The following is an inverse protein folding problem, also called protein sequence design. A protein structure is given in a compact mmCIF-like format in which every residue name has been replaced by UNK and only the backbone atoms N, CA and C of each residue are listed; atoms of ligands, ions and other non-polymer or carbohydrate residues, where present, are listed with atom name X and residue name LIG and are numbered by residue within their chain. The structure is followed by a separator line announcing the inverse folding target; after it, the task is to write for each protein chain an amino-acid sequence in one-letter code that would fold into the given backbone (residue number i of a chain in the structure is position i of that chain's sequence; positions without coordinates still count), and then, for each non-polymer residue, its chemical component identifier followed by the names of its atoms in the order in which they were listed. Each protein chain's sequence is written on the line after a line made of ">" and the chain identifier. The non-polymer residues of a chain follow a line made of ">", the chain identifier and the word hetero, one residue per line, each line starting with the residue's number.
data_IF_215575261675
#
_entry.id   IF_215575261675
#
_cell.length_a   1.000
_cell.length_b   1.000
_cell.length_c   1.000
_cell.angle_alpha   90.00
_cell.angle_beta   90.00
_cell.angle_gamma   90.00
#
_symmetry.space_group_name_H-M   'P 1'
#
loop_
_entity.id
_entity.type
_entity.pdbx_description
1 polymer ?
2 non-polymer ?
3 water ?
#
# COMPACT_ATOMS: atom_id res chain seq x y z
N UNK A 2 8.91 -9.72 9.99
CA UNK A 2 7.46 -9.40 9.81
C UNK A 2 7.15 -8.79 8.46
N UNK A 3 7.12 -7.47 8.41
CA UNK A 3 6.75 -6.75 7.21
C UNK A 3 7.87 -5.82 6.79
N UNK A 4 7.79 -5.35 5.55
CA UNK A 4 8.55 -4.19 5.14
C UNK A 4 7.55 -3.04 5.23
N UNK A 5 7.93 -1.99 5.96
CA UNK A 5 7.18 -0.74 5.96
C UNK A 5 7.61 0.18 4.85
N UNK A 6 6.69 0.46 3.94
CA UNK A 6 6.99 1.29 2.78
C UNK A 6 6.58 2.73 3.08
N UNK A 7 7.50 3.66 2.88
CA UNK A 7 7.22 5.07 3.14
C UNK A 7 6.61 5.74 1.91
N UNK A 8 5.31 5.88 1.92
CA UNK A 8 4.57 6.48 0.80
C UNK A 8 4.40 7.96 1.09
N UNK A 9 5.01 8.80 0.25
CA UNK A 9 5.09 10.22 0.56
C UNK A 9 3.80 10.91 0.13
N UNK A 10 3.22 11.68 1.06
CA UNK A 10 2.04 12.46 0.76
C UNK A 10 2.52 13.75 0.13
N UNK A 11 2.16 13.96 -1.12
CA UNK A 11 2.67 15.13 -1.83
C UNK A 11 1.64 16.29 -1.90
N UNK A 12 0.36 15.96 -1.94
CA UNK A 12 -0.72 16.95 -2.06
C UNK A 12 -1.92 16.42 -1.30
N UNK A 13 -2.31 17.08 -0.23
CA UNK A 13 -3.37 16.57 0.61
C UNK A 13 -4.73 16.95 0.05
N UNK A 14 -5.72 16.07 0.23
CA UNK A 14 -7.08 16.27 -0.27
C UNK A 14 -7.64 17.57 0.33
N UNK A 15 -8.53 18.27 -0.38
CA UNK A 15 -9.00 19.55 0.16
C UNK A 15 -9.55 19.43 1.55
N UNK A 16 -10.29 18.35 1.79
CA UNK A 16 -10.96 18.18 3.07
C UNK A 16 -9.97 18.03 4.25
N UNK A 17 -8.69 17.76 3.93
CA UNK A 17 -7.66 17.60 4.93
C UNK A 17 -6.82 18.85 5.14
N UNK A 18 -6.92 19.84 4.25
CA UNK A 18 -6.00 20.96 4.30
C UNK A 18 -6.10 21.79 5.56
N UNK A 19 -7.32 22.00 6.06
CA UNK A 19 -7.51 22.84 7.23
C UNK A 19 -6.79 22.22 8.40
N UNK A 20 -6.96 20.90 8.51
CA UNK A 20 -6.36 20.11 9.56
C UNK A 20 -4.86 20.24 9.57
N UNK A 21 -4.23 19.97 8.42
CA UNK A 21 -2.78 20.01 8.33
C UNK A 21 -2.25 21.40 8.61
N UNK A 22 -2.96 22.41 8.12
CA UNK A 22 -2.58 23.80 8.36
C UNK A 22 -2.76 24.18 9.84
N UNK A 23 -3.89 23.80 10.43
CA UNK A 23 -4.16 23.97 11.85
C UNK A 23 -3.07 23.40 12.75
N UNK A 24 -2.49 22.29 12.33
CA UNK A 24 -1.41 21.65 13.06
C UNK A 24 -0.02 22.04 12.54
N UNK A 25 0.05 23.07 11.68
CA UNK A 25 1.33 23.60 11.16
C UNK A 25 2.19 22.56 10.44
N UNK A 26 1.55 21.64 9.73
CA UNK A 26 2.28 20.59 9.05
C UNK A 26 2.18 20.79 7.56
N UNK A 27 3.29 21.12 6.92
CA UNK A 27 3.30 21.39 5.50
C UNK A 27 3.92 20.24 4.72
N UNK A 28 3.10 19.59 3.87
CA UNK A 28 3.58 18.38 3.19
C UNK A 28 4.64 18.64 2.13
N UNK A 29 4.82 19.90 1.75
CA UNK A 29 5.85 20.24 0.76
C UNK A 29 7.26 20.47 1.35
N UNK A 30 7.34 20.92 2.60
CA UNK A 30 8.63 21.05 3.31
C UNK A 30 8.87 19.85 4.22
N UNK A 31 7.84 19.46 4.97
CA UNK A 31 7.96 18.31 5.85
C UNK A 31 7.74 17.05 5.03
N UNK A 32 8.38 15.97 5.46
CA UNK A 32 8.21 14.70 4.80
C UNK A 32 7.18 13.88 5.56
N UNK A 33 5.95 13.90 5.06
CA UNK A 33 4.84 13.19 5.66
C UNK A 33 4.55 11.92 4.85
N UNK A 34 4.67 10.78 5.52
CA UNK A 34 4.51 9.50 4.87
C UNK A 34 3.34 8.70 5.43
N UNK A 35 2.58 8.05 4.55
CA UNK A 35 1.75 6.93 4.96
C UNK A 35 2.67 5.69 4.96
N UNK A 36 2.68 4.94 6.06
CA UNK A 36 3.55 3.78 6.16
C UNK A 36 2.73 2.53 5.92
N UNK A 37 2.91 1.92 4.77
CA UNK A 37 2.17 0.73 4.36
C UNK A 37 3.06 -0.51 4.51
N UNK A 38 2.56 -1.50 5.21
CA UNK A 38 3.25 -2.77 5.40
C UNK A 38 3.07 -3.66 4.17
N UNK A 39 4.11 -4.37 3.79
CA UNK A 39 4.00 -5.39 2.75
C UNK A 39 4.92 -6.55 3.09
N UNK A 40 4.55 -7.73 2.60
CA UNK A 40 5.43 -8.89 2.62
C UNK A 40 6.16 -9.08 1.30
N UNK A 41 5.86 -8.22 0.31
CA UNK A 41 6.34 -8.43 -1.05
C UNK A 41 6.93 -7.16 -1.64
N UNK A 42 8.11 -6.76 -1.12
CA UNK A 42 8.75 -5.55 -1.62
C UNK A 42 9.02 -5.54 -3.11
N UNK A 43 9.24 -6.71 -3.72
CA UNK A 43 9.46 -6.78 -5.15
C UNK A 43 8.26 -6.38 -6.03
N UNK A 44 7.06 -6.27 -5.46
CA UNK A 44 5.89 -5.89 -6.22
C UNK A 44 5.65 -4.36 -6.19
N UNK A 45 6.50 -3.61 -5.49
CA UNK A 45 6.29 -2.14 -5.34
C UNK A 45 6.31 -1.38 -6.69
N UNK A 46 6.93 -1.96 -7.73
CA UNK A 46 6.86 -1.40 -9.08
C UNK A 46 5.45 -1.26 -9.60
N UNK A 47 4.55 -2.11 -9.09
CA UNK A 47 3.20 -2.22 -9.60
C UNK A 47 2.13 -1.51 -8.78
N UNK A 48 2.55 -0.69 -7.80
CA UNK A 48 1.58 0.08 -7.02
C UNK A 48 0.73 0.97 -7.90
N UNK A 49 -0.58 0.98 -7.67
CA UNK A 49 -1.50 1.82 -8.44
C UNK A 49 -2.25 2.83 -7.58
N UNK A 50 -1.99 2.79 -6.27
CA UNK A 50 -2.57 3.71 -5.27
C UNK A 50 -2.06 3.19 -3.94
N UNK A 51 -2.58 3.78 -2.87
CA UNK A 51 -2.47 3.13 -1.58
C UNK A 51 -3.80 3.22 -0.88
N UNK A 52 -4.02 2.24 0.00
CA UNK A 52 -5.30 2.08 0.66
C UNK A 52 -5.20 2.52 2.13
N UNK A 53 -6.16 3.32 2.54
CA UNK A 53 -6.45 3.56 3.95
C UNK A 53 -7.90 3.16 4.22
N UNK A 54 -8.27 3.11 5.49
CA UNK A 54 -9.62 2.73 5.85
C UNK A 54 -10.38 3.87 6.49
N UNK A 55 -11.59 4.15 5.98
CA UNK A 55 -12.48 5.10 6.66
C UNK A 55 -12.91 4.64 8.07
N UNK A 56 -12.73 3.36 8.36
CA UNK A 56 -13.03 2.85 9.68
C UNK A 56 -11.91 3.08 10.69
N UNK A 57 -10.77 3.64 10.27
CA UNK A 57 -9.62 3.84 11.15
C UNK A 57 -9.32 5.33 11.36
N UNK A 58 -9.01 5.70 12.59
CA UNK A 58 -8.46 7.00 12.89
C UNK A 58 -6.96 6.78 13.02
N UNK A 59 -6.21 7.44 12.15
CA UNK A 59 -4.77 7.31 12.13
C UNK A 59 -4.15 8.38 13.02
N UNK A 60 -3.01 8.06 13.59
CA UNK A 60 -2.17 9.08 14.22
C UNK A 60 -1.17 9.64 13.23
N UNK A 61 -0.80 10.91 13.41
CA UNK A 61 0.30 11.53 12.67
C UNK A 61 1.45 11.67 13.70
N UNK A 62 2.53 10.95 13.51
CA UNK A 62 3.58 10.80 14.51
C UNK A 62 4.87 11.41 14.00
N UNK A 63 5.61 12.08 14.89
CA UNK A 63 6.90 12.65 14.55
C UNK A 63 7.94 11.56 14.61
N UNK A 64 8.44 11.15 13.45
CA UNK A 64 9.37 10.02 13.41
C UNK A 64 10.82 10.48 13.56
N UNK A 65 11.06 11.80 13.49
CA UNK A 65 12.43 12.33 13.58
C UNK A 65 12.96 12.91 12.30
N UNK A 66 13.88 13.88 12.42
CA UNK A 66 14.56 14.45 11.27
C UNK A 66 13.66 14.99 10.14
N UNK A 67 12.56 15.61 10.53
CA UNK A 67 11.57 16.14 9.58
C UNK A 67 10.55 15.14 9.02
N UNK A 68 10.65 13.88 9.40
CA UNK A 68 9.76 12.84 8.91
C UNK A 68 8.57 12.66 9.84
N UNK A 69 7.39 12.55 9.25
CA UNK A 69 6.15 12.24 9.97
C UNK A 69 5.54 10.98 9.37
N UNK A 70 5.03 10.11 10.24
CA UNK A 70 4.41 8.86 9.81
C UNK A 70 2.93 8.90 10.14
N UNK A 71 2.12 8.53 9.16
CA UNK A 71 0.70 8.32 9.35
C UNK A 71 0.46 6.80 9.43
N UNK A 72 -0.02 6.35 10.58
CA UNK A 72 -0.24 4.94 10.87
C UNK A 72 -1.09 4.81 12.13
N UNK A 73 -1.44 3.58 12.51
CA UNK A 73 -2.16 3.37 13.78
C UNK A 73 -1.21 3.52 14.95
N UNK A 74 -1.76 3.83 16.13
CA UNK A 74 -0.99 3.83 17.38
C UNK A 74 -0.27 2.51 17.58
N UNK A 75 -0.99 1.42 17.44
CA UNK A 75 -0.42 0.12 17.65
C UNK A 75 0.82 -0.13 16.79
N UNK A 76 0.74 0.20 15.50
CA UNK A 76 1.89 0.00 14.62
C UNK A 76 3.05 0.94 14.93
N UNK A 77 2.75 2.21 15.24
CA UNK A 77 3.82 3.15 15.60
C UNK A 77 4.56 2.68 16.85
N UNK A 78 3.80 2.25 17.84
CA UNK A 78 4.33 1.55 19.01
C UNK A 78 5.38 0.50 18.65
N UNK A 79 5.00 -0.42 17.77
CA UNK A 79 5.88 -1.51 17.34
C UNK A 79 7.12 -1.02 16.59
N UNK A 80 7.02 0.10 15.90
CA UNK A 80 8.16 0.68 15.17
C UNK A 80 9.19 1.24 16.15
N UNK A 81 8.69 1.96 17.16
CA UNK A 81 9.51 2.65 18.15
C UNK A 81 10.21 1.69 19.11
N UNK A 82 9.54 0.58 19.45
CA UNK A 82 10.12 -0.45 20.33
C UNK A 82 11.39 -1.05 19.71
N UNK A 83 11.37 -1.22 18.39
CA UNK A 83 12.52 -1.73 17.62
C UNK A 83 13.68 -0.74 17.57
N UNK A 89 7.61 2.98 25.42
CA UNK A 89 6.73 3.91 26.10
C UNK A 89 5.38 3.29 26.50
N UNK A 90 4.77 2.53 25.59
CA UNK A 90 3.45 1.95 25.86
C UNK A 90 2.29 2.71 25.22
N UNK A 91 2.41 4.04 25.14
CA UNK A 91 1.53 4.86 24.30
C UNK A 91 2.32 6.06 23.80
N UNK A 92 2.23 6.28 22.52
CA UNK A 92 2.84 7.44 21.88
C UNK A 92 1.75 8.36 21.42
N UNK A 93 1.77 9.60 21.89
CA UNK A 93 0.77 10.57 21.52
C UNK A 93 1.03 11.06 20.12
N UNK A 94 0.01 11.03 19.26
CA UNK A 94 0.28 11.62 17.95
C UNK A 94 0.22 13.13 18.02
N UNK A 95 0.73 13.80 16.99
CA UNK A 95 0.54 15.25 16.82
C UNK A 95 -0.93 15.60 16.70
N UNK A 96 -1.64 14.84 15.86
CA UNK A 96 -3.07 14.89 15.75
C UNK A 96 -3.54 13.57 15.16
N UNK A 97 -4.84 13.37 15.08
CA UNK A 97 -5.37 12.16 14.48
C UNK A 97 -6.18 12.55 13.28
N UNK A 98 -6.33 11.61 12.36
CA UNK A 98 -7.03 11.89 11.13
C UNK A 98 -7.72 10.61 10.65
N UNK A 99 -8.99 10.74 10.27
CA UNK A 99 -9.77 9.60 9.83
C UNK A 99 -9.35 9.31 8.39
N UNK A 100 -9.31 8.05 8.02
CA UNK A 100 -8.96 7.68 6.65
C UNK A 100 -9.76 8.41 5.58
N UNK A 101 -11.05 8.66 5.83
CA UNK A 101 -11.88 9.32 4.83
C UNK A 101 -11.36 10.71 4.44
N UNK A 102 -10.77 11.39 5.41
CA UNK A 102 -10.23 12.73 5.23
C UNK A 102 -9.04 12.75 4.26
N UNK A 103 -8.34 11.62 4.12
CA UNK A 103 -7.17 11.53 3.25
C UNK A 103 -7.49 11.15 1.82
N UNK A 104 -8.72 10.64 1.57
CA UNK A 104 -9.07 10.05 0.28
C UNK A 104 -8.94 11.11 -0.82
N UNK A 105 -8.28 10.74 -1.92
CA UNK A 105 -8.03 11.65 -3.02
C UNK A 105 -6.68 12.37 -2.97
N UNK A 106 -6.01 12.33 -1.82
CA UNK A 106 -4.65 12.92 -1.71
C UNK A 106 -3.74 12.27 -2.70
N UNK A 107 -2.75 13.02 -3.17
CA UNK A 107 -1.80 12.49 -4.12
C UNK A 107 -0.55 12.04 -3.39
N UNK A 108 0.04 10.96 -3.89
CA UNK A 108 1.18 10.33 -3.25
C UNK A 108 2.27 9.96 -4.23
N UNK A 109 3.48 9.83 -3.70
CA UNK A 109 4.64 9.30 -4.41
C UNK A 109 5.01 8.00 -3.75
N UNK A 110 4.75 6.89 -4.39
CA UNK A 110 5.01 5.57 -3.79
C UNK A 110 6.31 4.98 -4.33
N UNK A 111 7.23 4.56 -3.42
CA UNK A 111 8.54 4.13 -3.85
C UNK A 111 8.49 3.08 -4.98
N UNK A 112 9.28 3.32 -6.04
CA UNK A 112 9.50 2.38 -7.17
C UNK A 112 8.30 2.22 -8.12
N UNK A 113 7.15 2.85 -7.82
CA UNK A 113 5.96 2.68 -8.63
C UNK A 113 6.19 3.26 -10.04
N UNK A 114 5.83 2.51 -11.07
CA UNK A 114 6.00 3.02 -12.43
C UNK A 114 4.79 3.84 -12.85
N UNK A 115 3.65 3.53 -12.25
CA UNK A 115 2.40 4.20 -12.50
C UNK A 115 2.50 5.61 -11.92
N UNK A 116 1.82 6.55 -12.55
CA UNK A 116 1.98 7.94 -12.15
C UNK A 116 0.65 8.45 -11.63
N UNK A 117 0.66 9.61 -10.97
CA UNK A 117 -0.55 10.24 -10.47
C UNK A 117 -1.31 9.37 -9.46
N UNK A 118 -0.60 8.76 -8.52
CA UNK A 118 -1.21 7.85 -7.55
C UNK A 118 -1.98 8.60 -6.48
N UNK A 119 -3.04 7.97 -5.97
CA UNK A 119 -3.85 8.55 -4.93
C UNK A 119 -4.05 7.62 -3.74
N UNK A 120 -4.47 8.22 -2.65
CA UNK A 120 -4.95 7.53 -1.48
C UNK A 120 -6.42 7.13 -1.73
N UNK A 121 -6.72 5.84 -1.66
CA UNK A 121 -8.06 5.33 -1.87
C UNK A 121 -8.54 4.51 -0.70
N UNK A 122 -9.86 4.32 -0.58
CA UNK A 122 -10.38 3.52 0.52
C UNK A 122 -10.33 2.02 0.27
N UNK A 123 -10.13 1.27 1.34
CA UNK A 123 -10.33 -0.17 1.35
C UNK A 123 -11.18 -0.46 2.58
N UNK A 124 -12.25 -1.22 2.43
CA UNK A 124 -13.15 -1.45 3.59
C UNK A 124 -12.78 -2.64 4.49
N UNK A 125 -11.86 -3.48 4.02
CA UNK A 125 -11.41 -4.65 4.80
C UNK A 125 -10.03 -4.52 5.50
N UNK A 126 -9.39 -3.36 5.45
CA UNK A 126 -8.05 -3.22 6.04
C UNK A 126 -8.12 -3.51 7.56
N UNK A 127 -7.26 -4.40 8.06
CA UNK A 127 -7.21 -4.70 9.51
C UNK A 127 -6.53 -3.58 10.31
N UNK A 128 -7.16 -3.16 11.40
CA UNK A 128 -6.54 -2.21 12.34
C UNK A 128 -5.57 -2.92 13.30
N UNK A 129 -5.82 -4.20 13.55
CA UNK A 129 -5.07 -5.00 14.55
C UNK A 129 -3.85 -5.72 13.96
N UNK A 130 -3.60 -5.51 12.67
CA UNK A 130 -2.61 -6.24 11.91
C UNK A 130 -1.96 -5.23 10.99
N UNK A 131 -0.63 -5.22 10.90
CA UNK A 131 0.06 -4.25 10.03
C UNK A 131 -0.10 -2.81 10.53
N UNK A 132 -0.16 -1.86 9.61
CA UNK A 132 -0.15 -0.43 9.98
C UNK A 132 -1.48 0.33 9.77
N UNK A 133 -2.50 -0.37 9.29
CA UNK A 133 -3.72 0.26 8.83
C UNK A 133 -3.62 0.85 7.43
N UNK A 134 -2.42 0.82 6.85
CA UNK A 134 -2.22 1.32 5.50
C UNK A 134 -1.68 0.19 4.68
N UNK A 135 -2.28 0.03 3.51
CA UNK A 135 -2.08 -1.11 2.69
C UNK A 135 -1.60 -0.65 1.28
N UNK A 136 -0.58 -1.32 0.80
CA UNK A 136 -0.01 -1.11 -0.47
C UNK A 136 -1.05 -1.70 -1.50
N UNK A 137 -1.14 -1.17 -2.72
CA UNK A 137 -2.09 -1.67 -3.72
C UNK A 137 -1.42 -2.07 -5.05
N UNK A 138 -1.31 -3.38 -5.28
CA UNK A 138 -0.66 -3.91 -6.47
C UNK A 138 -1.60 -4.94 -7.13
N UNK A 139 -2.50 -4.46 -7.98
CA UNK A 139 -3.56 -5.35 -8.46
C UNK A 139 -3.12 -6.48 -9.42
N UNK A 140 -1.96 -6.35 -10.07
CA UNK A 140 -1.38 -7.44 -10.88
C UNK A 140 -1.11 -8.72 -10.09
N UNK A 141 -0.70 -8.56 -8.83
CA UNK A 141 -0.17 -9.68 -8.05
C UNK A 141 -0.84 -9.92 -6.70
N UNK A 142 -1.71 -9.00 -6.26
CA UNK A 142 -2.41 -9.20 -5.01
C UNK A 142 -3.88 -9.39 -5.29
N UNK A 143 -4.39 -10.61 -5.03
CA UNK A 143 -5.83 -10.84 -5.26
C UNK A 143 -6.76 -9.88 -4.51
N UNK A 144 -6.45 -9.59 -3.25
CA UNK A 144 -7.22 -8.61 -2.44
C UNK A 144 -7.25 -7.27 -3.15
N UNK A 145 -6.09 -6.83 -3.60
CA UNK A 145 -5.97 -5.52 -4.26
C UNK A 145 -6.77 -5.49 -5.55
N UNK A 146 -6.70 -6.57 -6.33
CA UNK A 146 -7.46 -6.66 -7.57
C UNK A 146 -8.96 -6.58 -7.31
N UNK A 147 -9.45 -7.35 -6.34
CA UNK A 147 -10.89 -7.33 -6.00
C UNK A 147 -11.38 -5.97 -5.42
N UNK A 148 -10.57 -5.31 -4.60
CA UNK A 148 -10.92 -4.00 -4.08
C UNK A 148 -10.97 -2.96 -5.20
N UNK A 149 -9.97 -2.99 -6.08
CA UNK A 149 -9.89 -2.08 -7.23
C UNK A 149 -11.14 -2.20 -8.13
N UNK A 150 -11.54 -3.45 -8.40
CA UNK A 150 -12.77 -3.75 -9.15
C UNK A 150 -14.01 -3.22 -8.41
N UNK A 151 -14.09 -3.43 -7.10
CA UNK A 151 -15.20 -2.95 -6.29
C UNK A 151 -15.29 -1.40 -6.25
N UNK A 152 -14.14 -0.74 -6.13
CA UNK A 152 -14.07 0.73 -6.19
C UNK A 152 -14.61 1.26 -7.52
N UNK A 153 -14.15 0.66 -8.60
CA UNK A 153 -14.57 1.10 -9.91
C UNK A 153 -16.08 0.90 -10.11
N UNK A 154 -16.63 -0.16 -9.54
CA UNK A 154 -18.05 -0.48 -9.61
C UNK A 154 -18.94 0.30 -8.68
N UNK A 155 -18.39 0.81 -7.57
CA UNK A 155 -19.21 1.50 -6.55
C UNK A 155 -18.52 2.78 -6.10
N UNK A 156 -18.23 3.68 -7.05
CA UNK A 156 -17.48 4.89 -6.63
C UNK A 156 -18.27 5.78 -5.70
N UNK A 157 -19.59 5.79 -5.82
CA UNK A 157 -20.43 6.63 -4.94
C UNK A 157 -20.39 6.11 -3.50
N UNK A 158 -20.53 4.80 -3.33
CA UNK A 158 -20.35 4.16 -2.04
C UNK A 158 -19.02 4.50 -1.38
N UNK A 159 -17.94 4.36 -2.14
CA UNK A 159 -16.59 4.56 -1.62
C UNK A 159 -16.13 6.01 -1.56
N UNK A 160 -16.86 6.92 -2.22
CA UNK A 160 -16.57 8.36 -2.14
C UNK A 160 -15.40 8.79 -3.01
N UNK A 161 -15.29 8.19 -4.20
CA UNK A 161 -14.15 8.41 -5.08
C UNK A 161 -14.58 8.78 -6.50
N UNK A 162 -13.63 9.28 -7.29
CA UNK A 162 -13.78 9.32 -8.74
C UNK A 162 -13.38 7.98 -9.33
N UNK A 163 -14.26 7.45 -10.17
CA UNK A 163 -14.04 6.20 -10.88
C UNK A 163 -12.71 6.18 -11.63
N UNK A 164 -12.34 7.31 -12.20
CA UNK A 164 -11.08 7.40 -12.93
C UNK A 164 -9.82 7.42 -12.06
N UNK A 165 -9.96 7.53 -10.74
CA UNK A 165 -8.83 7.30 -9.84
C UNK A 165 -8.37 5.84 -9.81
N UNK A 166 -9.25 4.89 -10.13
CA UNK A 166 -8.85 3.50 -10.12
C UNK A 166 -8.26 3.18 -11.49
N UNK A 167 -6.98 2.90 -11.47
CA UNK A 167 -6.33 2.40 -12.65
C UNK A 167 -6.68 0.90 -12.77
N UNK A 168 -7.32 0.60 -13.89
CA UNK A 168 -7.75 -0.74 -14.25
C UNK A 168 -6.89 -1.29 -15.39
N UNK A 169 -5.98 -0.47 -15.90
CA UNK A 169 -5.00 -0.89 -16.89
C UNK A 169 -3.69 -1.23 -16.19
N UNK A 170 -3.50 -2.51 -15.93
CA UNK A 170 -2.45 -2.99 -15.03
C UNK A 170 -1.13 -3.28 -15.79
N UNK A 171 -0.02 -2.76 -15.29
CA UNK A 171 1.30 -3.00 -15.89
C UNK A 171 1.91 -4.26 -15.29
N UNK A 172 2.15 -5.32 -16.10
CA UNK A 172 2.74 -6.55 -15.52
C UNK A 172 4.12 -6.34 -14.96
N UNK A 173 4.36 -6.94 -13.80
CA UNK A 173 5.68 -6.82 -13.15
C UNK A 173 6.35 -8.17 -12.83
N UNK A 174 5.58 -9.23 -12.74
CA UNK A 174 6.10 -10.58 -12.47
C UNK A 174 5.46 -11.58 -13.47
N UNK A 175 6.30 -12.35 -14.14
CA UNK A 175 5.83 -13.41 -15.00
C UNK A 175 5.83 -14.72 -14.20
N UNK A 176 4.71 -15.47 -14.30
CA UNK A 176 4.67 -16.85 -13.81
C UNK A 176 4.24 -17.76 -14.96
N UNK A 177 4.69 -19.01 -14.98
CA UNK A 177 4.27 -19.90 -16.06
C UNK A 177 2.87 -20.40 -15.78
N UNK A 178 2.54 -20.59 -14.51
CA UNK A 178 1.21 -21.10 -14.15
C UNK A 178 0.08 -20.11 -14.31
N UNK A 179 0.30 -18.83 -13.99
CA UNK A 179 -0.83 -17.86 -13.91
C UNK A 179 -0.75 -16.65 -14.85
N UNK A 180 0.26 -16.61 -15.71
CA UNK A 180 0.50 -15.55 -16.65
C UNK A 180 1.25 -14.40 -16.00
N UNK A 181 1.14 -13.22 -16.61
CA UNK A 181 1.83 -12.03 -16.16
C UNK A 181 1.04 -11.14 -15.20
N UNK A 182 -0.20 -11.50 -14.93
CA UNK A 182 -1.05 -10.82 -13.95
C UNK A 182 -1.77 -11.84 -13.11
N UNK A 183 -1.04 -12.48 -12.21
CA UNK A 183 -1.52 -13.68 -11.55
C UNK A 183 -2.77 -13.40 -10.72
N UNK A 184 -2.91 -12.19 -10.18
CA UNK A 184 -4.04 -11.89 -9.36
C UNK A 184 -5.34 -11.85 -10.15
N UNK A 185 -5.28 -11.35 -11.38
CA UNK A 185 -6.43 -11.30 -12.28
C UNK A 185 -6.87 -12.72 -12.63
N UNK A 186 -5.89 -13.52 -13.02
CA UNK A 186 -6.12 -14.91 -13.32
C UNK A 186 -6.77 -15.65 -12.15
N UNK A 187 -6.18 -15.53 -10.97
CA UNK A 187 -6.70 -16.21 -9.80
C UNK A 187 -8.10 -15.75 -9.39
N UNK A 188 -8.34 -14.44 -9.36
CA UNK A 188 -9.66 -13.91 -9.02
C UNK A 188 -10.73 -14.36 -10.02
N UNK A 189 -10.44 -14.31 -11.32
CA UNK A 189 -11.41 -14.80 -12.30
C UNK A 189 -11.59 -16.31 -12.20
N UNK A 190 -10.50 -17.06 -12.05
CA UNK A 190 -10.60 -18.50 -12.08
C UNK A 190 -11.20 -19.09 -10.80
N UNK A 191 -10.95 -18.47 -9.65
CA UNK A 191 -11.56 -18.86 -8.36
C UNK A 191 -12.94 -18.21 -8.13
N UNK A 192 -13.37 -17.35 -9.04
CA UNK A 192 -14.67 -16.66 -8.99
C UNK A 192 -14.89 -15.90 -7.69
N UNK A 193 -13.85 -15.18 -7.26
CA UNK A 193 -13.91 -14.41 -6.04
C UNK A 193 -14.68 -13.12 -6.36
N UNK A 194 -15.77 -12.90 -5.63
CA UNK A 194 -16.73 -11.84 -5.95
C UNK A 194 -16.58 -10.56 -5.17
N UNK A 195 -16.04 -10.62 -3.96
CA UNK A 195 -16.13 -9.49 -3.02
C UNK A 195 -14.89 -9.31 -2.18
N UNK A 196 -14.53 -8.07 -1.84
CA UNK A 196 -13.44 -7.88 -0.88
C UNK A 196 -13.65 -8.57 0.46
N UNK A 197 -14.91 -8.81 0.82
CA UNK A 197 -15.26 -9.45 2.07
C UNK A 197 -15.10 -10.98 2.06
N UNK A 198 -14.77 -11.58 0.91
CA UNK A 198 -14.50 -13.02 0.82
C UNK A 198 -13.13 -13.41 1.40
N UNK A 199 -12.99 -13.21 2.71
CA UNK A 199 -11.70 -13.31 3.42
C UNK A 199 -10.96 -14.64 3.27
N UNK A 200 -11.67 -15.73 3.49
CA UNK A 200 -11.03 -17.04 3.42
C UNK A 200 -10.59 -17.39 1.98
N UNK A 201 -11.47 -17.14 1.03
CA UNK A 201 -11.14 -17.36 -0.37
C UNK A 201 -9.95 -16.51 -0.79
N UNK A 202 -9.93 -15.24 -0.35
CA UNK A 202 -8.83 -14.34 -0.72
C UNK A 202 -7.51 -14.74 -0.05
N UNK A 203 -7.58 -15.28 1.15
CA UNK A 203 -6.39 -15.78 1.81
C UNK A 203 -5.79 -16.90 0.95
N UNK A 204 -6.63 -17.82 0.48
CA UNK A 204 -6.20 -18.89 -0.41
C UNK A 204 -5.55 -18.32 -1.68
N UNK A 205 -6.23 -17.39 -2.34
CA UNK A 205 -5.72 -16.82 -3.60
C UNK A 205 -4.38 -16.14 -3.36
N UNK A 206 -4.29 -15.42 -2.23
CA UNK A 206 -3.05 -14.72 -1.87
C UNK A 206 -1.88 -15.70 -1.70
N UNK A 207 -2.13 -16.82 -1.04
CA UNK A 207 -1.07 -17.79 -0.82
C UNK A 207 -0.62 -18.40 -2.14
N UNK A 208 -1.56 -18.74 -3.02
CA UNK A 208 -1.25 -19.21 -4.37
C UNK A 208 -0.41 -18.17 -5.15
N UNK A 209 -0.86 -16.92 -5.13
CA UNK A 209 -0.15 -15.86 -5.81
C UNK A 209 1.27 -15.69 -5.29
N UNK A 210 1.42 -15.69 -3.96
CA UNK A 210 2.71 -15.50 -3.31
C UNK A 210 3.64 -16.66 -3.60
N UNK A 211 3.15 -17.89 -3.45
CA UNK A 211 4.01 -19.05 -3.71
C UNK A 211 4.48 -19.16 -5.16
N UNK A 212 3.56 -19.04 -6.13
CA UNK A 212 3.91 -19.13 -7.57
C UNK A 212 4.79 -17.94 -7.95
N UNK A 213 4.43 -16.75 -7.47
CA UNK A 213 5.19 -15.54 -7.79
C UNK A 213 6.57 -15.54 -7.20
N UNK A 214 6.67 -15.86 -5.90
CA UNK A 214 7.98 -15.84 -5.24
C UNK A 214 8.91 -16.95 -5.72
N UNK A 215 8.42 -18.18 -5.77
CA UNK A 215 9.26 -19.32 -6.15
C UNK A 215 9.37 -19.61 -7.62
N UNK A 216 8.39 -19.22 -8.40
CA UNK A 216 8.44 -19.47 -9.82
C UNK A 216 8.31 -18.24 -10.69
N UNK A 217 8.33 -17.06 -10.09
CA UNK A 217 8.19 -15.84 -10.86
C UNK A 217 9.51 -15.27 -11.32
N UNK A 218 9.42 -14.48 -12.37
CA UNK A 218 10.53 -13.74 -12.94
C UNK A 218 10.14 -12.26 -12.97
N UNK A 219 11.02 -11.39 -12.51
CA UNK A 219 10.79 -9.94 -12.54
C UNK A 219 10.72 -9.43 -13.98
N UNK A 220 9.77 -8.55 -14.26
CA UNK A 220 9.63 -7.99 -15.60
C UNK A 220 10.05 -6.54 -15.65
N UNK A 221 10.54 -5.99 -14.54
CA UNK A 221 10.73 -4.55 -14.43
C UNK A 221 11.75 -4.26 -13.35
N UNK A 222 12.43 -3.12 -13.49
CA UNK A 222 13.36 -2.64 -12.45
C UNK A 222 14.78 -3.17 -12.58
N UNK A 223 15.56 -2.88 -11.55
CA UNK A 223 16.95 -3.25 -11.55
C UNK A 223 17.17 -4.75 -11.74
N UNK A 224 16.24 -5.56 -11.24
CA UNK A 224 16.42 -7.00 -11.26
C UNK A 224 15.55 -7.70 -12.31
N UNK A 225 15.14 -6.92 -13.32
CA UNK A 225 14.36 -7.46 -14.43
C UNK A 225 15.05 -8.69 -14.99
N UNK A 226 14.26 -9.75 -15.20
CA UNK A 226 14.78 -11.02 -15.68
C UNK A 226 15.33 -11.95 -14.62
N UNK A 227 15.55 -11.46 -13.40
CA UNK A 227 15.93 -12.31 -12.30
C UNK A 227 14.72 -13.03 -11.71
N UNK A 228 14.93 -14.21 -11.12
CA UNK A 228 13.89 -14.86 -10.32
C UNK A 228 13.48 -13.96 -9.17
N UNK A 229 12.19 -13.97 -8.88
CA UNK A 229 11.67 -13.16 -7.78
C UNK A 229 12.40 -13.55 -6.50
N UNK A 230 12.70 -14.84 -6.36
CA UNK A 230 13.28 -15.36 -5.14
C UNK A 230 14.66 -14.75 -4.88
N UNK A 231 15.40 -14.51 -5.94
CA UNK A 231 16.70 -13.86 -5.85
C UNK A 231 16.57 -12.34 -5.76
N UNK A 232 15.65 -11.77 -6.56
CA UNK A 232 15.44 -10.31 -6.60
C UNK A 232 14.90 -9.71 -5.30
N UNK A 233 13.91 -10.35 -4.72
CA UNK A 233 13.14 -9.75 -3.64
C UNK A 233 13.97 -9.27 -2.42
N UNK A 234 14.91 -10.10 -1.91
CA UNK A 234 15.76 -9.56 -0.82
C UNK A 234 16.63 -8.38 -1.24
N UNK A 235 16.98 -8.29 -2.51
CA UNK A 235 17.81 -7.21 -3.04
C UNK A 235 16.98 -5.95 -3.18
N UNK A 236 15.76 -6.09 -3.71
CA UNK A 236 14.81 -4.95 -3.72
C UNK A 236 14.57 -4.43 -2.30
N UNK A 237 14.35 -5.33 -1.34
CA UNK A 237 14.19 -4.94 0.08
C UNK A 237 15.38 -4.13 0.59
N UNK A 238 16.58 -4.64 0.38
CA UNK A 238 17.77 -3.96 0.84
C UNK A 238 18.00 -2.63 0.15
N UNK A 239 17.67 -2.55 -1.14
CA UNK A 239 17.76 -1.29 -1.87
C UNK A 239 16.80 -0.25 -1.31
N UNK A 240 15.55 -0.65 -1.09
CA UNK A 240 14.55 0.28 -0.54
C UNK A 240 15.03 0.81 0.82
N UNK A 241 15.50 -0.11 1.67
CA UNK A 241 16.02 0.23 2.99
C UNK A 241 17.23 1.16 2.89
N UNK A 242 18.23 0.79 2.08
CA UNK A 242 19.41 1.66 1.90
C UNK A 242 19.07 3.03 1.36
N UNK A 243 18.06 3.12 0.49
CA UNK A 243 17.69 4.38 -0.10
C UNK A 243 16.74 5.21 0.78
N UNK A 244 16.45 4.72 1.99
CA UNK A 244 15.54 5.39 2.93
C UNK A 244 14.04 5.34 2.55
N UNK A 245 13.64 4.38 1.73
CA UNK A 245 12.26 4.32 1.23
C UNK A 245 11.40 3.36 2.01
N UNK A 246 12.03 2.55 2.86
CA UNK A 246 11.35 1.48 3.58
C UNK A 246 12.15 1.13 4.82
N UNK A 247 11.54 0.35 5.70
CA UNK A 247 12.26 -0.22 6.84
C UNK A 247 11.57 -1.51 7.26
N UNK A 248 12.25 -2.34 8.05
CA UNK A 248 11.62 -3.57 8.53
C UNK A 248 10.74 -3.28 9.73
N UNK A 249 9.57 -3.92 9.72
CA UNK A 249 8.53 -3.74 10.72
C UNK A 249 8.12 -5.12 11.25
N UNK A 250 8.43 -5.40 12.52
CA UNK A 250 8.01 -6.66 13.18
C UNK A 250 6.87 -6.44 14.17
N UNK A 251 5.99 -7.42 14.27
CA UNK A 251 4.91 -7.38 15.28
C UNK A 251 5.04 -8.57 16.23
N UNK A 252 4.32 -8.65 17.23
X LIG B 1 0.98 -6.17 -1.72
X LIG B 1 1.44 -6.24 -0.55
X LIG B 1 0.14 -5.28 -2.12
X LIG B 1 1.47 -7.20 -2.70
X LIG C 1 22.08 -4.78 -3.92
X LIG C 1 21.87 -3.64 -4.40
X LIG C 1 22.75 -5.67 -4.54
X LIG C 1 21.54 -5.09 -2.55
#
# INVERSE_FOLDING_TARGET
>A
MGYVGIKIRLTDVAPQAQELFKKESLDVKENKVYLVAATLRPETMYGQTCCFVSPKIDYGVFDAGNGDYFITTERAFKNMSFENLTPERGYYKPLFTINGKTLIGSRIDAPYAVNKNLRVLPMETVLATKGTGVVTCVPSDSPDDFVTTRDLANKPEYYGIEKDWVQTDIVPIVHTEKYGDKCAEFLVNDLKIQSPKDSVQLANAKELAYKEGFYNGTMLIGKYKGDKVEDAAPKVKQDLIDEGLAFVYNEPELEHHHHHH
>B hetero
1 ACT C O OXT CH3
>C hetero
1 ACT C O OXT CH3
#
